data_IF_295792706979
#
_entry.id   IF_295792706979
#
_cell.length_a   1.000
_cell.length_b   1.000
_cell.length_c   1.000
_cell.angle_alpha   90.00
_cell.angle_beta   90.00
_cell.angle_gamma   90.00
#
_symmetry.space_group_name_H-M   'P 1'
#
loop_
_entity.id
_entity.type
_entity.pdbx_description
1 polymer ?
#
# COMPACT_ATOMS: atom_id res chain seq x y z
N UNK A 1 -13.15 -13.31 24.24
CA UNK A 1 -14.50 -12.43 24.55
C UNK A 1 -16.04 -13.74 24.20
N UNK A 2 -15.95 -14.36 22.93
CA UNK A 2 -16.49 -15.47 22.98
C UNK A 2 -15.98 -16.52 23.27
N UNK A 3 -14.48 -17.02 23.31
CA UNK A 3 -14.27 -18.00 24.35
C UNK A 3 -14.94 -18.63 25.37
N UNK A 4 -14.30 -17.24 26.54
CA UNK A 4 -14.94 -16.89 28.11
C UNK A 4 -16.38 -17.30 27.81
N UNK A 5 -17.86 -16.82 27.08
CA UNK A 5 -18.63 -16.99 27.84
C UNK A 5 -19.27 -18.76 27.12
N UNK A 6 -18.76 -18.82 26.09
CA UNK A 6 -19.02 -20.23 25.65
C UNK A 6 -18.33 -20.81 26.77
N UNK A 7 -17.41 -20.89 27.10
CA UNK A 7 -16.81 -21.45 28.90
C UNK A 7 -17.74 -21.51 29.63
N UNK A 8 -18.17 -20.34 29.70
CA UNK A 8 -19.59 -20.57 31.07
C UNK A 8 -20.37 -21.14 31.00
N UNK A 9 -20.94 -20.76 29.71
CA UNK A 9 -22.34 -21.93 28.97
C UNK A 9 -21.93 -23.49 29.21
N UNK A 10 -20.41 -23.64 28.74
CA UNK A 10 -20.39 -25.48 29.08
C UNK A 10 -20.44 -26.04 30.53
N UNK A 11 -19.86 -25.02 31.39
CA UNK A 11 -19.65 -25.04 32.56
C UNK A 11 -20.99 -24.96 33.13
N UNK A 12 -22.34 -24.40 32.71
CA UNK A 12 -23.29 -24.58 33.00
C UNK A 12 -24.41 -25.52 32.69
N UNK A 13 -23.77 -26.16 31.70
CA UNK A 13 -24.53 -27.52 31.30
C UNK A 13 -23.62 -28.50 31.59
N UNK A 14 -22.54 -28.75 32.37
CA UNK A 14 -21.67 -29.40 32.98
C UNK A 14 -22.34 -29.81 34.28
N UNK A 15 -23.03 -28.45 34.81
CA UNK A 15 -23.92 -28.88 36.26
C UNK A 15 -25.44 -29.71 35.79
N UNK A 16 -25.58 -30.08 34.73
CA UNK A 16 -26.64 -31.06 34.28
C UNK A 16 -26.14 -32.26 33.64
N UNK A 17 -25.51 -31.98 33.08
CA UNK A 17 -24.47 -33.50 32.46
C UNK A 17 -23.02 -33.60 32.09
N UNK A 18 -22.32 -34.36 32.43
CA UNK A 18 -20.72 -34.18 31.67
C UNK A 18 -20.95 -34.32 30.34
N UNK A 19 -21.86 -35.30 29.72
CA UNK A 19 -21.63 -35.46 28.33
C UNK A 19 -21.99 -34.10 27.54
N UNK A 20 -23.16 -33.23 27.98
CA UNK A 20 -23.37 -32.15 27.41
C UNK A 20 -22.70 -31.29 27.37
N UNK A 21 -21.78 -31.32 28.15
CA UNK A 21 -20.75 -30.33 28.17
C UNK A 21 -19.44 -30.96 27.39
N UNK A 22 -19.12 -31.58 27.16
CA UNK A 22 -18.48 -32.82 25.85
C UNK A 22 -18.97 -32.11 24.53
N UNK A 23 -20.23 -32.30 24.19
CA UNK A 23 -20.97 -32.26 23.24
C UNK A 23 -20.77 -30.89 22.56
N UNK A 24 -20.81 -29.87 23.48
CA UNK A 24 -20.81 -28.50 23.55
C UNK A 24 -19.66 -28.13 23.43
N UNK A 25 -18.96 -28.54 24.11
CA UNK A 25 -17.09 -28.12 23.63
C UNK A 25 -16.83 -28.51 22.45
N UNK A 26 -17.28 -30.01 22.14
CA UNK A 26 -17.40 -30.16 20.70
C UNK A 26 -17.53 -29.49 19.71
N UNK A 27 -18.95 -29.27 19.37
CA UNK A 27 -19.34 -28.25 18.82
C UNK A 27 -18.92 -27.30 18.35
N UNK A 28 -18.22 -26.46 19.15
CA UNK A 28 -17.81 -25.15 19.38
C UNK A 28 -16.01 -25.31 19.00
N UNK A 29 -14.87 -26.46 19.47
CA UNK A 29 -13.70 -26.84 18.66
C UNK A 29 -13.88 -27.34 17.30
N UNK A 30 -14.81 -27.78 16.47
CA UNK A 30 -15.56 -28.13 15.78
C UNK A 30 -15.44 -26.66 14.99
N UNK A 31 -16.25 -25.55 14.85
CA UNK A 31 -16.49 -24.39 14.55
C UNK A 31 -15.44 -23.95 14.41
N UNK A 32 -14.71 -24.04 15.73
CA UNK A 32 -12.85 -23.13 15.08
C UNK A 32 -12.30 -23.50 14.86
N UNK A 33 -12.15 -24.71 14.15
CA UNK A 33 -11.19 -25.66 13.51
C UNK A 33 -11.75 -25.14 12.50
N UNK A 34 -12.90 -24.88 11.57
CA UNK A 34 -13.46 -24.59 10.54
C UNK A 34 -13.24 -23.42 10.41
N UNK A 35 -13.09 -22.42 11.28
CA UNK A 35 -12.42 -20.92 11.51
C UNK A 35 -10.90 -20.34 10.96
N UNK A 36 -10.53 -21.33 11.31
CA UNK A 36 -9.25 -21.35 11.81
C UNK A 36 -8.78 -22.07 9.87
N UNK A 37 -9.38 -22.37 8.88
CA UNK A 37 -8.96 -22.72 7.22
C UNK A 37 -9.66 -21.34 6.95
N UNK A 38 -10.36 -20.33 7.36
CA UNK A 38 -10.60 -18.60 6.89
C UNK A 38 -9.89 -17.84 6.90
N UNK A 39 -10.35 -16.57 6.85
CA UNK A 39 -9.61 -15.35 6.73
C UNK A 39 -9.22 -14.93 8.15
N UNK A 40 -9.51 -15.21 8.86
CA UNK A 40 -9.44 -15.07 10.54
C UNK A 40 -8.90 -16.07 11.42
N UNK A 41 -7.78 -16.70 11.31
CA UNK A 41 -7.92 -18.00 11.57
C UNK A 41 -7.18 -17.52 13.28
N UNK A 42 -6.54 -16.60 13.37
CA UNK A 42 -6.51 -15.96 14.83
C UNK A 42 -7.30 -16.01 15.63
N UNK A 43 -8.57 -15.39 15.74
CA UNK A 43 -9.86 -15.50 16.26
C UNK A 43 -10.40 -16.48 16.59
N UNK A 44 -10.30 -17.53 15.55
CA UNK A 44 -10.92 -18.99 16.33
C UNK A 44 -9.69 -19.88 17.32
N UNK A 45 -8.59 -19.33 16.84
CA UNK A 45 -7.54 -20.25 17.77
C UNK A 45 -7.96 -19.56 19.06
N UNK A 46 -7.98 -18.35 19.37
CA UNK A 46 -7.73 -17.28 20.60
C UNK A 46 -9.72 -17.87 21.25
N UNK A 47 -10.48 -17.96 20.33
CA UNK A 47 -11.80 -18.69 21.07
C UNK A 47 -11.23 -20.10 21.85
N UNK A 48 -11.06 -20.91 20.97
CA UNK A 48 -10.26 -22.28 21.26
C UNK A 48 -9.75 -22.49 22.84
N UNK A 49 -8.35 -21.76 22.78
CA UNK A 49 -7.70 -21.70 23.85
C UNK A 49 -8.54 -21.43 25.49
N UNK A 50 -9.30 -19.63 24.73
CA UNK A 50 -9.99 -19.34 26.19
C UNK A 50 -10.96 -20.71 26.57
N UNK A 51 -11.77 -20.67 26.00
CA UNK A 51 -12.42 -22.20 26.22
C UNK A 51 -11.72 -23.25 27.35
N UNK A 52 -10.54 -23.96 26.65
CA UNK A 52 -10.21 -24.51 26.85
C UNK A 52 -9.66 -24.71 28.24
N UNK A 53 -9.40 -23.39 28.81
CA UNK A 53 -8.66 -22.57 30.09
C UNK A 53 -9.44 -22.72 31.22
N UNK A 54 -10.58 -22.19 30.55
CA UNK A 54 -12.42 -22.40 31.28
C UNK A 54 -12.73 -23.71 31.67
N UNK A 55 -13.25 -24.86 31.25
CA UNK A 55 -13.37 -25.75 31.43
C UNK A 55 -12.39 -27.14 31.44
N UNK A 56 -10.97 -26.46 31.52
CA UNK A 56 -9.93 -27.74 31.90
C UNK A 56 -9.88 -27.67 33.52
N UNK A 57 -10.58 -27.54 34.33
CA UNK A 57 -10.67 -27.96 36.30
C UNK A 57 -12.76 -28.60 35.65
N UNK A 58 -12.09 -30.02 36.20
CA UNK A 58 -13.21 -31.02 36.70
C UNK A 58 -14.75 -30.36 37.04
N UNK A 59 -15.38 -30.82 36.98
CA UNK A 59 -16.85 -30.46 37.15
C UNK A 59 -17.43 -29.90 39.13
N UNK A 60 -17.50 -28.73 38.84
CA UNK A 60 -18.02 -28.47 40.24
C UNK A 60 -17.92 -26.42 40.72
N UNK A 61 -16.51 -26.17 40.55
CA UNK A 61 -16.84 -25.05 41.12
C UNK A 61 -16.87 -23.77 40.24
N UNK A 62 -18.19 -23.17 40.13
CA UNK A 62 -18.06 -22.26 39.44
C UNK A 62 -17.63 -21.05 39.60
N UNK A 63 -17.13 -20.44 41.36
CA UNK A 63 -16.30 -19.68 41.34
C UNK A 63 -15.12 -19.74 40.60
N UNK A 64 -14.60 -20.69 40.68
CA UNK A 64 -12.72 -20.86 40.54
C UNK A 64 -13.11 -20.64 38.48
N UNK A 65 -13.57 -20.60 37.98
CA UNK A 65 -13.98 -20.70 36.67
C UNK A 65 -14.11 -19.44 36.40
N UNK A 66 -15.03 -18.71 36.97
CA UNK A 66 -15.40 -17.36 37.11
C UNK A 66 -14.41 -16.61 36.98
N UNK A 67 -13.23 -16.45 38.49
CA UNK A 67 -12.16 -15.80 38.14
C UNK A 67 -11.05 -16.00 37.13
N UNK A 68 -11.00 -17.16 37.06
CA UNK A 68 -10.23 -17.21 35.58
C UNK A 68 -10.65 -16.82 34.29
N UNK A 69 -12.27 -16.87 33.71
CA UNK A 69 -12.53 -16.15 33.16
C UNK A 69 -12.50 -14.92 33.59
N UNK A 70 -12.30 -14.10 34.51
CA UNK A 70 -11.86 -12.76 34.94
C UNK A 70 -10.49 -12.46 34.43
N UNK A 71 -9.33 -13.45 34.52
CA UNK A 71 -8.03 -13.29 34.27
C UNK A 71 -7.94 -13.27 33.06
N UNK A 72 -8.71 -13.58 31.97
CA UNK A 72 -8.54 -13.64 30.81
C UNK A 72 -8.92 -12.94 30.08
N UNK A 73 -10.01 -12.07 30.77
CA UNK A 73 -10.81 -10.74 30.34
C UNK A 73 -9.60 -9.67 30.42
N UNK A 74 -9.45 -9.44 31.85
CA UNK A 74 -8.19 -8.50 32.19
C UNK A 74 -7.00 -8.53 31.52
N UNK A 75 -6.12 -9.70 31.42
CA UNK A 75 -5.58 -9.78 30.52
C UNK A 75 -5.31 -9.15 28.74
N UNK A 76 -6.75 -9.84 28.53
CA UNK A 76 -7.22 -9.52 27.15
C UNK A 76 -6.90 -7.70 26.86
N UNK A 77 -8.00 -7.27 27.47
CA UNK A 77 -7.83 -5.79 28.06
C UNK A 77 -6.51 -4.76 28.24
N UNK A 78 -5.60 -5.63 29.28
CA UNK A 78 -4.26 -5.11 29.38
C UNK A 78 -3.61 -5.30 28.32
N UNK A 79 -3.88 -5.97 27.81
CA UNK A 79 -3.06 -6.64 25.99
C UNK A 79 -3.48 -5.38 25.06
N UNK A 80 -4.70 -5.25 25.16
CA UNK A 80 -4.90 -4.23 24.42
C UNK A 80 -4.73 -2.93 24.59
N UNK A 81 -4.50 -2.29 26.06
CA UNK A 81 -4.08 -0.87 26.35
C UNK A 81 -2.57 -1.02 25.83
N UNK A 82 -1.46 -2.26 25.88
CA UNK A 82 -0.91 -2.38 25.26
C UNK A 82 -0.38 -1.93 24.11
N UNK A 83 -0.92 -2.47 23.47
CA UNK A 83 -1.21 -2.76 21.86
C UNK A 83 -1.27 -1.46 21.33
N UNK A 84 -2.25 -1.06 22.10
CA UNK A 84 -2.49 0.23 21.76
C UNK A 84 -1.70 1.68 22.36
N UNK A 85 -1.03 1.48 23.37
CA UNK A 85 0.16 2.66 23.57
C UNK A 85 1.44 1.99 22.51
N UNK A 86 1.50 1.09 22.28
CA UNK A 86 3.05 0.61 21.08
C UNK A 86 2.29 0.16 19.68
N UNK A 87 2.08 2.24 19.58
CA UNK A 87 1.74 1.71 17.59
C UNK A 87 2.59 0.67 17.03
N UNK A 88 2.16 -0.19 16.44
CA UNK A 88 2.89 -1.13 15.39
C UNK A 88 3.65 -0.22 14.33
N UNK A 89 4.72 0.11 13.93
CA UNK A 89 5.99 1.03 13.03
C UNK A 89 5.26 1.08 12.08
N UNK A 90 3.76 1.96 11.68
CA UNK A 90 3.35 1.91 10.88
C UNK A 90 3.66 3.29 9.78
N UNK A 91 4.09 3.92 10.16
CA UNK A 91 4.89 5.15 9.43
C UNK A 91 5.84 4.63 8.44
N UNK A 92 7.10 3.14 9.10
CA UNK A 92 7.81 3.15 8.53
C UNK A 92 7.49 1.48 7.35
N UNK A 93 6.19 0.86 7.81
CA UNK A 93 5.83 0.35 7.02
C UNK A 93 4.80 0.81 5.96
N UNK A 94 4.50 2.22 6.01
CA UNK A 94 3.69 2.81 4.60
C UNK A 94 5.06 3.32 3.92
N UNK A 95 6.09 4.17 4.75
CA UNK A 95 7.29 4.15 3.90
C UNK A 95 8.24 3.30 3.03
N UNK A 96 8.27 1.82 3.41
CA UNK A 96 8.74 0.77 2.73
C UNK A 96 7.75 0.26 1.14
N UNK A 97 6.00 0.19 1.68
CA UNK A 97 5.13 0.34 0.76
C UNK A 97 4.80 1.29 -0.32
N UNK A 98 5.06 2.40 0.39
CA UNK A 98 5.36 3.65 -1.10
C UNK A 98 6.69 3.41 -1.81
N UNK A 99 7.68 2.86 -1.70
CA UNK A 99 9.19 2.85 -2.27
C UNK A 99 8.41 1.81 -3.04
N UNK A 100 7.90 0.45 -2.54
CA UNK A 100 7.54 -0.23 -3.40
C UNK A 100 6.42 0.12 -4.86
N UNK A 101 6.19 0.64 -4.37
CA UNK A 101 4.65 1.28 -5.64
C UNK A 101 5.73 2.12 -6.32
N UNK A 102 6.76 3.17 -5.95
CA UNK A 102 7.09 3.87 -6.82
C UNK A 102 8.38 2.63 -7.79
N UNK A 103 9.07 1.90 -7.33
CA UNK A 103 9.75 0.96 -8.22
C UNK A 103 8.78 0.01 -9.01
N UNK A 104 7.66 -0.20 -8.48
CA UNK A 104 6.50 -1.45 -9.55
C UNK A 104 6.22 -0.07 -10.72
N UNK A 105 5.87 1.21 -10.22
CA UNK A 105 5.55 2.30 -10.90
C UNK A 105 6.85 2.18 -12.61
N UNK A 106 7.68 2.41 -11.61
CA UNK A 106 9.23 2.60 -12.76
C UNK A 106 9.30 1.44 -13.32
N UNK A 107 9.01 0.17 -12.99
CA UNK A 107 9.26 -1.23 -13.81
C UNK A 107 8.50 -1.55 -14.78
N UNK A 108 6.84 -0.41 -14.45
CA UNK A 108 5.70 -1.01 -15.40
C UNK A 108 6.01 -0.53 -16.01
N UNK A 109 6.50 0.83 -16.49
CA UNK A 109 7.20 2.31 -17.16
C UNK A 109 8.07 1.91 -18.27
N UNK A 110 9.06 1.62 -17.85
CA UNK A 110 10.37 0.54 -18.67
C UNK A 110 9.99 -0.12 -19.34
N UNK A 111 9.04 -1.44 -18.86
CA UNK A 111 8.38 -2.42 -19.59
C UNK A 111 7.67 -1.95 -20.61
N UNK A 112 6.76 -1.02 -20.57
CA UNK A 112 5.99 -0.34 -21.60
C UNK A 112 6.66 0.51 -22.97
N UNK A 113 7.91 0.70 -22.27
CA UNK A 113 8.85 2.06 -23.31
C UNK A 113 9.97 1.09 -23.93
N UNK A 114 10.34 -0.27 -23.47
CA UNK A 114 11.45 -1.01 -23.77
C UNK A 114 11.85 -1.34 -25.36
N UNK A 115 12.82 -0.81 -25.79
CA UNK A 115 13.50 -0.94 -27.03
C UNK A 115 13.25 -2.22 -28.01
N UNK A 116 13.32 -3.18 -26.97
CA UNK A 116 13.41 -4.32 -27.64
C UNK A 116 12.01 -5.01 -27.17
N UNK A 117 10.81 -4.02 -27.20
CA UNK A 117 9.35 -4.83 -26.98
C UNK A 117 8.67 -4.08 -28.65
N UNK A 118 8.28 -5.34 -29.30
CA UNK A 118 7.90 -4.95 -30.82
C UNK A 118 6.39 -4.71 -30.61
N UNK A 119 5.72 -5.43 -29.51
CA UNK A 119 4.26 -5.64 -29.31
C UNK A 119 4.15 -4.92 -28.08
N UNK A 120 2.77 -4.49 -27.92
CA UNK A 120 2.37 -3.85 -26.75
C UNK A 120 2.45 -4.97 -25.55
N UNK A 121 3.66 -4.93 -24.20
CA UNK A 121 3.70 -6.05 -23.53
C UNK A 121 1.67 -5.73 -22.17
N UNK A 122 1.92 -6.46 -21.87
CA UNK A 122 0.85 -7.17 -21.87
C UNK A 122 0.55 -7.24 -19.50
N UNK A 123 0.85 -5.36 -19.14
CA UNK A 123 1.14 -5.10 -17.93
C UNK A 123 0.31 -4.64 -17.21
N UNK A 124 -1.36 -4.50 -17.96
CA UNK A 124 -2.71 -4.47 -17.00
C UNK A 124 -2.74 -4.91 -15.77
N UNK A 125 -2.37 -6.34 -15.91
CA UNK A 125 -2.65 -6.85 -14.39
C UNK A 125 -2.15 -6.01 -13.46
N UNK A 126 -0.59 -5.94 -13.84
CA UNK A 126 0.27 -5.90 -12.65
C UNK A 126 0.34 -4.07 -12.58
N UNK A 127 -0.33 -3.02 -13.49
CA UNK A 127 -1.17 -1.51 -13.17
C UNK A 127 -2.51 -1.65 -12.47
N UNK A 128 -3.09 -2.69 -12.69
CA UNK A 128 -4.42 -2.98 -11.61
C UNK A 128 -3.84 -3.07 -9.91
N UNK A 129 -2.60 -4.07 -10.00
CA UNK A 129 -2.28 -4.89 -8.54
C UNK A 129 -1.61 -2.89 -7.41
N UNK A 130 -0.91 -2.28 -8.74
CA UNK A 130 -0.18 -1.28 -8.11
C UNK A 130 -1.25 -0.37 -7.70
N UNK A 131 -2.13 0.10 -8.74
CA UNK A 131 -3.27 1.08 -8.01
C UNK A 131 -3.74 0.82 -6.94
N UNK A 132 -4.61 -0.85 -6.96
CA UNK A 132 -4.94 -1.43 -6.05
C UNK A 132 -3.82 -1.34 -4.48
N UNK A 133 -2.56 -1.34 -4.79
CA UNK A 133 -1.72 -1.05 -3.23
C UNK A 133 -1.40 0.80 -3.05
N UNK A 134 -1.35 0.75 -4.03
CA UNK A 134 -1.79 2.18 -3.58
C UNK A 134 -2.80 3.20 -2.67
N UNK A 135 -3.94 2.57 -3.64
CA UNK A 135 -5.52 2.88 -2.36
C UNK A 135 -5.19 2.06 -1.08
N UNK A 136 -4.54 1.17 -0.91
CA UNK A 136 -4.77 0.47 0.54
C UNK A 136 -3.44 1.23 1.39
N UNK A 137 -3.03 2.15 0.93
CA UNK A 137 -1.27 2.78 1.48
C UNK A 137 -2.41 3.71 2.72
N UNK A 138 -3.77 4.14 1.88
CA UNK A 138 -4.72 5.18 2.59
C UNK A 138 -5.34 4.87 4.18
N UNK A 139 -5.03 3.70 4.31
CA UNK A 139 -5.58 2.67 5.82
C UNK A 139 -4.24 3.02 6.67
N UNK A 140 -2.97 3.47 6.28
CA UNK A 140 -2.14 3.50 7.16
C UNK A 140 -1.73 5.19 7.27
N UNK A 141 -2.57 6.34 6.63
CA UNK A 141 -2.05 7.24 6.92
C UNK A 141 -2.46 7.86 8.06
N UNK A 142 -3.72 7.62 8.71
CA UNK A 142 -4.15 8.31 10.17
C UNK A 142 -3.05 7.69 11.34
N UNK A 143 -2.96 6.05 11.60
CA UNK A 143 -1.83 5.56 12.23
C UNK A 143 -0.34 6.13 11.94
N UNK A 144 0.11 6.57 10.54
CA UNK A 144 1.49 7.13 10.62
C UNK A 144 1.34 8.68 10.50
N UNK A 145 0.38 9.25 10.71
CA UNK A 145 0.46 10.52 10.97
C UNK A 145 0.59 11.12 12.89
N UNK A 146 0.12 9.71 13.52
CA UNK A 146 -0.18 9.97 14.51
C UNK A 146 1.63 9.69 15.37
N UNK A 147 1.95 8.52 14.98
CA UNK A 147 3.38 8.40 14.81
C UNK A 147 4.55 9.15 14.53
N UNK A 148 4.61 9.82 13.39
CA UNK A 148 5.23 10.77 12.82
C UNK A 148 5.52 11.95 13.87
N UNK A 149 4.03 12.59 14.22
CA UNK A 149 3.63 14.14 14.32
C UNK A 149 3.53 14.52 13.08
N UNK A 150 3.34 13.76 11.61
CA UNK A 150 3.51 14.90 10.03
C UNK A 150 1.99 15.22 10.09
N UNK A 151 1.67 16.06 9.46
CA UNK A 151 0.15 16.36 9.04
C UNK A 151 -0.85 15.05 8.29
N UNK A 152 -1.80 14.98 8.63
CA UNK A 152 -2.65 13.93 7.81
C UNK A 152 -2.67 14.70 6.48
N UNK A 153 -2.74 15.84 6.15
CA UNK A 153 -2.69 16.54 4.64
C UNK A 153 -1.53 16.38 3.94
N UNK A 154 -0.64 16.18 4.44
CA UNK A 154 0.54 15.92 3.36
C UNK A 154 0.55 14.43 3.00
N UNK A 155 0.01 13.43 3.86
CA UNK A 155 -0.04 12.40 3.93
C UNK A 155 -1.05 12.11 2.86
N UNK A 156 -2.20 12.87 2.12
CA UNK A 156 -3.24 12.74 1.71
C UNK A 156 -3.00 13.67 0.51
N UNK A 157 -2.30 14.06 0.22
CA UNK A 157 -1.44 14.72 -0.83
C UNK A 157 -0.17 13.99 -2.13
N UNK A 158 0.53 13.49 -0.85
CA UNK A 158 1.41 12.10 -1.18
C UNK A 158 0.54 10.92 -1.96
N UNK A 159 -0.46 10.68 -1.13
CA UNK A 159 -1.63 9.78 -1.41
C UNK A 159 -1.88 10.29 -2.96
N UNK A 160 -2.59 11.19 -3.02
CA UNK A 160 -3.11 11.73 -4.59
C UNK A 160 -2.31 11.79 -5.41
N UNK A 161 -1.34 12.45 -5.18
CA UNK A 161 -0.42 12.61 -6.00
C UNK A 161 0.29 11.27 -6.62
N UNK A 162 0.70 9.94 -5.82
CA UNK A 162 1.01 9.50 -6.16
C UNK A 162 0.38 8.36 -7.30
N UNK A 163 -1.28 8.26 -6.87
CA UNK A 163 -2.34 8.04 -7.61
C UNK A 163 -2.38 8.46 -9.08
N UNK A 164 -2.47 9.95 -9.20
CA UNK A 164 -2.26 10.46 -10.20
C UNK A 164 -1.12 10.03 -11.48
N UNK A 165 0.14 9.81 -10.95
CA UNK A 165 0.85 9.59 -11.49
C UNK A 165 0.87 8.05 -12.29
N UNK A 166 0.32 7.13 -11.46
CA UNK A 166 0.27 6.26 -11.68
C UNK A 166 -0.95 6.30 -12.87
N UNK A 167 -2.24 7.02 -12.82
CA UNK A 167 -2.55 7.19 -13.63
C UNK A 167 -2.09 7.90 -14.94
N UNK A 168 -1.22 8.64 -14.77
CA UNK A 168 -0.57 9.60 -15.68
C UNK A 168 -0.09 8.53 -16.61
N UNK A 169 0.71 7.78 -15.96
CA UNK A 169 1.87 6.84 -16.37
C UNK A 169 0.95 5.79 -17.44
N UNK A 170 -0.40 5.18 -17.14
CA UNK A 170 -1.12 4.70 -18.01
C UNK A 170 -1.65 5.29 -18.72
N UNK A 171 -2.07 6.21 -19.17
CA UNK A 171 -2.48 7.25 -20.24
C UNK A 171 -1.39 7.40 -21.31
N UNK A 172 -0.24 7.84 -20.80
CA UNK A 172 1.11 7.62 -21.35
C UNK A 172 1.39 6.89 -22.15
N UNK A 173 1.48 5.00 -21.40
CA UNK A 173 1.69 3.51 -22.39
C UNK A 173 0.54 3.68 -22.90
N UNK A 174 -0.89 4.64 -23.29
CA UNK A 174 -1.66 3.72 -23.89
C UNK A 174 -1.64 5.07 -25.31
N UNK A 175 -0.96 6.23 -24.74
CA UNK A 175 -0.82 7.39 -26.15
C UNK A 175 0.93 6.65 -26.99
N UNK A 176 1.15 6.35 -25.86
CA UNK A 176 2.81 5.70 -26.97
C UNK A 176 2.52 4.40 -27.73
N UNK A 177 1.31 3.52 -27.45
CA UNK A 177 1.10 2.36 -27.99
C UNK A 177 -0.27 2.72 -29.09
N UNK A 178 -0.45 4.23 -29.25
CA UNK A 178 -1.82 4.16 -29.90
C UNK A 178 -2.05 3.60 -31.37
N UNK A 179 -1.05 4.31 -32.39
CA UNK A 179 -1.33 3.62 -33.26
C UNK A 179 0.58 3.56 -33.74
N UNK A 180 0.96 2.42 -35.22
CA UNK A 180 2.05 2.06 -35.45
C UNK A 180 3.22 3.60 -35.70
N UNK A 181 2.70 4.20 -35.95
CA UNK A 181 2.77 5.59 -36.67
C UNK A 181 3.66 6.55 -35.71
N UNK A 182 2.71 6.93 -34.61
CA UNK A 182 3.04 7.56 -33.34
C UNK A 182 4.25 6.69 -33.00
N UNK A 183 3.87 5.76 -32.35
CA UNK A 183 5.45 4.77 -31.72
C UNK A 183 6.22 4.66 -32.80
N UNK A 184 6.41 4.79 -33.78
CA UNK A 184 7.97 5.04 -34.78
C UNK A 184 8.12 6.21 -34.67
N UNK A 185 7.35 7.48 -34.56
CA UNK A 185 8.06 8.36 -34.91
C UNK A 185 8.64 8.67 -33.20
N UNK A 186 7.87 8.31 -32.35
CA UNK A 186 8.68 8.55 -30.70
C UNK A 186 9.31 7.80 -30.45
N UNK A 187 9.86 6.52 -30.89
CA UNK A 187 11.35 6.12 -30.73
C UNK A 187 12.64 6.34 -31.78
N UNK A 188 12.33 7.62 -32.66
CA UNK A 188 13.41 8.21 -33.12
C UNK A 188 13.23 9.34 -32.06
N UNK A 189 12.45 10.26 -30.92
CA UNK A 189 12.30 11.42 -30.45
C UNK A 189 13.76 11.18 -29.58
N UNK A 190 14.63 11.34 -29.48
CA UNK A 190 15.98 11.39 -29.07
C UNK A 190 15.47 12.57 -27.07
N UNK A 191 15.35 13.36 -27.61
CA UNK A 191 14.43 14.79 -25.94
C UNK A 191 13.10 13.85 -25.52
N UNK A 192 12.51 13.48 -26.07
CA UNK A 192 11.41 12.53 -25.29
C UNK A 192 11.90 11.42 -24.93
N UNK A 193 13.07 10.39 -25.25
CA UNK A 193 13.78 9.46 -24.72
C UNK A 193 14.48 9.96 -23.28
N UNK A 194 15.82 11.11 -23.74
CA UNK A 194 16.06 11.50 -22.46
C UNK A 194 14.75 12.07 -21.33
N UNK A 195 13.65 12.35 -21.59
CA UNK A 195 12.57 12.94 -20.51
C UNK A 195 11.92 11.39 -20.13
N UNK A 196 11.98 10.28 -20.75
CA UNK A 196 11.78 8.77 -20.19
C UNK A 196 12.91 7.90 -19.43
N UNK A 197 13.96 8.32 -19.91
CA UNK A 197 14.97 7.78 -18.67
C UNK A 197 15.41 8.66 -17.62
N UNK A 198 14.61 9.91 -17.57
CA UNK A 198 14.64 10.69 -15.85
C UNK A 198 13.60 10.36 -15.83
N UNK A 199 12.11 10.30 -15.88
CA UNK A 199 11.25 9.92 -15.14
C UNK A 199 11.80 8.71 -14.82
N UNK A 200 12.27 7.30 -15.34
CA UNK A 200 12.39 6.62 -14.76
C UNK A 200 13.52 6.44 -13.62
N UNK A 201 15.06 7.33 -13.70
CA UNK A 201 15.45 7.87 -12.97
C UNK A 201 14.93 8.47 -11.59
N UNK A 202 13.96 9.37 -11.63
CA UNK A 202 13.40 10.19 -10.86
C UNK A 202 12.48 9.00 -9.72
N UNK A 203 11.86 8.33 -10.89
CA UNK A 203 10.91 7.24 -9.57
C UNK A 203 11.77 6.41 -8.52
N UNK A 204 13.34 6.00 -8.95
CA UNK A 204 14.10 4.63 -8.64
C UNK A 204 14.39 5.98 -7.32
N UNK A 205 15.30 7.15 -7.54
CA UNK A 205 15.30 7.97 -6.66
C UNK A 205 14.20 7.65 -5.62
N UNK A 206 13.13 8.66 -6.02
CA UNK A 206 12.06 8.74 -4.64
C UNK A 206 12.01 7.18 -4.00
N UNK A 207 11.75 6.13 -4.68
CA UNK A 207 12.34 4.92 -3.61
C UNK A 207 12.97 4.63 -2.98
N UNK A 208 14.40 4.67 -3.58
CA UNK A 208 15.51 4.71 -2.78
C UNK A 208 15.09 5.98 -1.04
N UNK A 209 14.69 7.04 -1.42
CA UNK A 209 14.78 8.14 -0.47
C UNK A 209 13.02 7.62 0.49
N UNK A 210 13.02 7.04 0.06
CA UNK A 210 11.55 6.07 0.96
C UNK A 210 12.32 5.13 1.97
N UNK A 211 13.06 4.30 1.42
CA UNK A 211 13.70 3.31 2.27
C UNK A 211 14.46 3.97 3.33
N UNK A 212 15.62 4.53 2.87
CA UNK A 212 16.81 4.11 3.14
C UNK A 212 17.25 6.03 4.05
N UNK A 213 15.93 6.57 3.54
CA UNK A 213 16.12 8.15 4.11
C UNK A 213 17.31 8.55 3.02
N UNK A 214 16.86 9.78 3.06
CA UNK A 214 18.04 10.49 2.05
C UNK A 214 17.78 11.97 1.09
N UNK A 215 18.48 12.52 0.75
CA UNK A 215 18.67 14.09 0.15
C UNK A 215 17.41 14.00 -0.96
N UNK A 216 16.38 13.79 -0.92
CA UNK A 216 15.44 14.37 -2.12
C UNK A 216 15.41 13.91 -3.60
N UNK A 217 14.84 14.23 -4.63
CA UNK A 217 15.72 14.38 -5.77
C UNK A 217 16.87 15.09 -5.51
N UNK A 218 17.85 14.95 -6.32
CA UNK A 218 18.91 15.73 -6.55
C UNK A 218 18.73 16.85 -7.55
N UNK A 219 19.90 18.16 -6.80
CA UNK A 219 19.00 19.63 -7.34
C UNK A 219 19.46 19.66 -9.10
N UNK A 220 19.96 18.70 -9.47
CA UNK A 220 20.44 18.31 -10.78
C UNK A 220 19.40 18.21 -11.56
N UNK A 221 18.83 16.89 -11.17
CA UNK A 221 17.92 16.02 -11.47
C UNK A 221 16.58 16.98 -11.70
N UNK A 222 16.18 17.28 -10.74
CA UNK A 222 14.73 18.73 -10.76
C UNK A 222 15.13 19.82 -11.44
N UNK A 223 16.37 19.92 -12.20
CA UNK A 223 16.58 20.63 -12.97
C UNK A 223 16.88 20.31 -14.32
N UNK A 224 17.27 19.20 -14.55
CA UNK A 224 17.01 18.66 -15.98
C UNK A 224 15.42 18.17 -16.18
N UNK A 225 14.41 17.67 -15.00
CA UNK A 225 12.88 17.53 -15.64
C UNK A 225 12.45 19.10 -15.56
N UNK A 226 13.43 20.04 -15.08
CA UNK A 226 12.76 21.79 -15.36
C UNK A 226 12.78 22.10 -16.84
N UNK A 227 14.23 21.62 -17.30
CA UNK A 227 14.74 21.73 -18.90
C UNK A 227 14.03 20.53 -19.63
N UNK A 228 14.01 19.65 -19.37
CA UNK A 228 13.25 18.77 -20.50
C UNK A 228 11.76 19.20 -20.60
N UNK A 229 11.17 19.61 -19.42
CA UNK A 229 9.57 20.22 -19.57
C UNK A 229 9.46 21.47 -20.48
N UNK A 230 10.58 22.11 -20.01
CA UNK A 230 10.38 23.59 -20.92
C UNK A 230 10.73 23.23 -22.28
N UNK A 231 11.72 22.04 -22.79
CA UNK A 231 12.05 21.46 -24.10
C UNK A 231 10.62 20.90 -24.72
N UNK A 232 10.16 19.87 -24.07
CA UNK A 232 8.82 19.79 -24.40
C UNK A 232 7.67 20.17 -24.31
N UNK A 233 7.28 21.94 -23.64
CA UNK A 233 6.54 23.25 -23.80
C UNK A 233 6.98 23.51 -25.36
N UNK A 234 8.09 23.76 -25.72
CA UNK A 234 8.32 24.73 -26.87
C UNK A 234 8.27 23.82 -28.15
N UNK A 235 8.55 22.48 -28.15
CA UNK A 235 8.21 21.21 -29.18
C UNK A 235 6.46 21.22 -29.96
N UNK A 236 5.61 21.60 -28.18
CA UNK A 236 4.08 21.28 -28.73
C UNK A 236 3.51 22.54 -29.26
N UNK A 237 4.27 23.94 -29.10
CA UNK A 237 3.78 24.91 -29.10
C UNK A 237 4.46 25.30 -31.02
N UNK A 238 5.20 24.54 -31.06
CA UNK A 238 6.18 24.26 -32.85
C UNK A 238 5.00 23.10 -33.65
N UNK A 239 4.94 22.19 -32.97
CA UNK A 239 4.23 21.23 -33.25
C UNK A 239 2.64 21.80 -33.71
N UNK A 240 2.16 22.88 -33.17
CA UNK A 240 1.14 23.00 -32.89
C UNK A 240 0.21 23.88 -34.57
N UNK A 241 1.03 24.13 -35.27
CA UNK A 241 1.28 24.70 -36.91
C UNK A 241 1.07 23.68 -37.70
N UNK A 242 1.69 22.29 -37.66
CA UNK A 242 1.34 21.21 -38.61
C UNK A 242 0.52 19.95 -38.06
N UNK A 243 -0.13 19.86 -39.15
CA UNK A 243 -1.10 18.29 -39.20
C UNK A 243 -0.42 16.94 -38.48
N UNK A 244 0.34 17.05 -36.44
CA UNK A 244 0.51 16.14 -35.77
C UNK A 244 -0.80 15.55 -35.32
N UNK A 245 -0.64 13.97 -35.43
CA UNK A 245 -1.68 13.32 -35.10
C UNK A 245 -1.44 14.02 -33.30
N UNK A 246 -2.86 13.74 -33.00
CA UNK A 246 -3.32 14.41 -31.68
C UNK A 246 -2.90 13.23 -30.51
N UNK A 247 -2.42 11.75 -30.79
CA UNK A 247 -1.76 11.19 -29.68
C UNK A 247 -0.48 11.44 -29.67
N UNK A 248 0.31 11.80 -30.23
CA UNK A 248 1.42 12.42 -30.33
C UNK A 248 1.65 13.61 -29.27
N UNK A 249 0.81 14.47 -29.54
CA UNK A 249 0.24 15.73 -28.54
C UNK A 249 -0.12 15.41 -27.35
N UNK A 250 -0.76 14.28 -27.43
CA UNK A 250 -1.54 13.88 -25.64
C UNK A 250 -0.40 13.14 -25.04
N UNK A 251 0.77 12.50 -25.90
CA UNK A 251 1.67 11.88 -24.97
C UNK A 251 2.88 13.24 -24.37
N UNK A 252 3.02 14.27 -25.40
CA UNK A 252 4.48 15.13 -24.95
C UNK A 252 3.55 15.77 -23.81
N UNK A 253 2.48 16.05 -24.15
CA UNK A 253 1.67 17.05 -22.66
C UNK A 253 1.57 16.55 -21.29
N UNK A 254 1.36 14.77 -21.61
CA UNK A 254 1.52 13.99 -20.44
C UNK A 254 2.82 13.84 -19.69
N UNK A 255 3.73 14.15 -20.68
CA UNK A 255 5.20 13.83 -20.13
C UNK A 255 5.98 14.98 -19.22
N UNK A 256 5.42 15.81 -20.00
CA UNK A 256 5.61 17.11 -18.76
C UNK A 256 5.18 17.02 -17.62
N UNK A 257 2.77 16.59 -17.44
CA UNK A 257 2.48 16.62 -16.13
C UNK A 257 3.70 15.90 -15.31
N UNK A 258 3.42 14.34 -16.07
CA UNK A 258 4.51 13.85 -15.25
C UNK A 258 5.88 14.17 -14.79
N UNK A 259 6.55 15.19 -15.33
CA UNK A 259 7.62 15.83 -14.55
C UNK A 259 7.68 16.28 -13.39
N UNK A 260 6.31 17.62 -13.98
CA UNK A 260 5.52 17.89 -12.68
C UNK A 260 5.48 17.02 -11.40
N UNK A 261 4.74 16.65 -11.64
CA UNK A 261 4.06 15.73 -9.99
C UNK A 261 5.17 15.35 -9.60
N UNK A 262 6.58 14.61 -10.71
CA UNK A 262 7.54 13.87 -9.80
C UNK A 262 8.43 15.10 -8.67
N UNK A 263 8.08 16.39 -8.94
CA UNK A 263 9.06 17.41 -8.34
C UNK A 263 7.89 17.79 -7.14
N UNK A 264 6.57 17.97 -7.58
CA UNK A 264 5.65 18.35 -6.68
C UNK A 264 5.81 16.64 -4.98
N UNK A 265 5.83 15.63 -5.65
CA UNK A 265 6.11 14.86 -4.70
C UNK A 265 7.31 14.41 -4.21
N UNK A 266 8.46 14.80 -4.74
CA UNK A 266 10.02 14.89 -4.10
C UNK A 266 9.94 15.84 -2.71
N UNK A 267 9.05 16.95 -3.17
CA UNK A 267 9.03 18.26 -1.98
C UNK A 267 7.96 17.76 -1.10
N UNK A 268 6.59 17.06 -1.28
CA UNK A 268 5.82 16.52 -0.30
C UNK A 268 6.63 15.31 0.19
N UNK A 269 7.42 14.20 -0.23
CA UNK A 269 8.99 13.10 0.32
C UNK A 269 9.48 13.91 1.27
N UNK A 270 9.92 15.08 1.41
CA UNK A 270 11.17 15.35 1.81
C UNK A 270 10.66 15.73 3.00
N UNK A 271 9.44 16.38 3.25
CA UNK A 271 8.88 17.21 4.08
C UNK A 271 8.02 15.52 5.22
N UNK A 272 7.80 14.21 4.51
CA UNK A 272 7.22 13.01 5.17
C UNK A 272 8.54 12.99 5.74
N UNK A 273 10.04 12.80 4.96
CA UNK A 273 11.30 12.02 5.96
C UNK A 273 12.34 12.73 6.42
N UNK A 274 11.72 14.05 6.30
CA UNK A 274 12.54 15.57 7.30
C UNK A 274 13.09 15.05 8.56
N UNK A 275 11.68 14.84 9.26
CA UNK A 275 11.78 14.12 10.48
C UNK A 275 12.40 13.01 11.25
N UNK A 276 12.73 12.10 10.27
CA UNK A 276 13.40 10.60 10.50
C UNK A 276 15.11 10.62 10.62
N UNK A 277 15.63 11.85 10.65
CA UNK A 277 16.82 12.13 10.47
C UNK A 277 17.43 12.72 11.91
N UNK A 278 16.48 12.92 12.67
CA UNK A 278 17.44 13.22 14.38
C UNK A 278 17.27 12.23 14.88
#
# INVERSE_FOLDING_TARGET
>A
MFGAASGLVALYLATYSLSLMLLWCGIVMFVCGYFTLGKRPYMALLIGITLAVVCGEGSGDMQTALWRSGDVIFGSILALLFTSIYPQRAYILWRMQMAECFRTAGQIYGGYLSLNVVERPRLELRLKRLLNQVVKLRSLIAPSSKESHISVEVFEAVQTLSRNLVCTLELLADAYWASRETHFIMLNAKKLRSAQLLTLRSLETLAAMMEHGGPGLPQQTIGELGEISAELKTLMQEAGGQHVEAPIYGYVWLSMQLAQQLEELSDLLKVCTADSAE
#
